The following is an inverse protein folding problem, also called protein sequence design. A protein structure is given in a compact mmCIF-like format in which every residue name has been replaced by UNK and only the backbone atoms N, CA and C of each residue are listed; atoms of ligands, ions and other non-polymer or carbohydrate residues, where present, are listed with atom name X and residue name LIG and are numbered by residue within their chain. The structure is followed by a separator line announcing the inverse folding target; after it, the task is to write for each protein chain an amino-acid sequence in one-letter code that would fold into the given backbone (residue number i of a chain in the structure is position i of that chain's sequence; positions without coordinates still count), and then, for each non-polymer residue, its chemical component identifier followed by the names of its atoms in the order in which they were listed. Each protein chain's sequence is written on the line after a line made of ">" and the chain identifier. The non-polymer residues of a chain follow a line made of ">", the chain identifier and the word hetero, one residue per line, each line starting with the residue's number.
data_IF_556815571609
#
_entry.id   IF_556815571609
#
_cell.length_a   1.000
_cell.length_b   1.000
_cell.length_c   1.000
_cell.angle_alpha   90.00
_cell.angle_beta   90.00
_cell.angle_gamma   90.00
#
_symmetry.space_group_name_H-M   'P 1'
#
loop_
_entity.id
_entity.type
_entity.pdbx_description
1 polymer ?
#
# COMPACT_ATOMS: atom_id res chain seq x y z
N UNK A 1 -11.34 42.63 -79.77
CA UNK A 1 -12.56 43.11 -80.04
C UNK A 1 -12.81 43.20 -78.25
N UNK A 2 -12.67 44.86 -78.00
CA UNK A 2 -14.07 45.08 -76.81
C UNK A 2 -13.54 44.89 -75.34
N UNK A 3 -13.09 45.68 -74.30
CA UNK A 3 -13.58 46.49 -73.64
C UNK A 3 -14.52 46.16 -72.51
N UNK A 4 -14.01 46.12 -71.43
CA UNK A 4 -14.33 46.78 -70.33
C UNK A 4 -14.81 47.22 -69.11
N UNK A 5 -13.72 48.32 -68.59
CA UNK A 5 -13.96 48.59 -67.43
C UNK A 5 -13.98 48.46 -65.95
N UNK A 6 -13.06 49.25 -65.56
CA UNK A 6 -13.42 49.60 -64.14
C UNK A 6 -14.55 49.64 -63.34
N UNK A 7 -14.45 48.91 -61.63
CA UNK A 7 -14.72 50.29 -60.46
C UNK A 7 -13.80 49.73 -59.10
N UNK A 8 -13.29 50.54 -58.87
CA UNK A 8 -12.33 50.75 -57.34
C UNK A 8 -13.72 51.17 -56.60
N UNK A 9 -13.31 49.88 -55.74
CA UNK A 9 -14.21 50.21 -54.30
C UNK A 9 -13.10 49.96 -53.18
N UNK A 10 -12.83 50.81 -52.27
CA UNK A 10 -12.34 51.15 -51.37
C UNK A 10 -12.81 50.54 -50.29
N UNK A 11 -12.62 49.53 -49.22
CA UNK A 11 -12.74 49.31 -48.43
C UNK A 11 -12.02 49.03 -47.30
N UNK A 12 -12.23 49.75 -46.08
CA UNK A 12 -12.02 49.75 -44.97
C UNK A 12 -11.31 48.72 -44.41
N UNK A 13 -9.93 48.68 -44.11
CA UNK A 13 -9.36 47.55 -42.96
C UNK A 13 -9.58 47.95 -41.70
N UNK A 14 -10.40 47.44 -41.08
CA UNK A 14 -10.41 47.30 -39.76
C UNK A 14 -9.59 46.05 -38.98
N UNK A 15 -8.56 46.69 -38.28
CA UNK A 15 -7.63 45.74 -37.27
C UNK A 15 -8.14 45.39 -36.21
N UNK A 16 -8.98 44.55 -35.82
CA UNK A 16 -9.64 44.28 -34.64
C UNK A 16 -8.32 43.87 -33.67
N UNK A 17 -7.78 43.88 -33.32
CA UNK A 17 -6.97 43.02 -32.07
C UNK A 17 -7.51 42.39 -31.28
N UNK A 18 -7.76 40.89 -31.51
CA UNK A 18 -8.08 40.17 -30.77
C UNK A 18 -7.20 39.53 -29.45
N UNK A 19 -7.09 40.84 -28.42
CA UNK A 19 -6.34 40.19 -26.92
C UNK A 19 -6.95 39.11 -26.34
N UNK A 20 -6.33 38.00 -27.39
CA UNK A 20 -6.52 36.23 -26.45
C UNK A 20 -5.98 36.30 -25.22
N UNK A 21 -7.02 36.41 -24.21
CA UNK A 21 -6.24 36.38 -22.85
C UNK A 21 -6.22 34.54 -22.58
N UNK A 22 -5.16 33.97 -22.55
CA UNK A 22 -4.79 32.55 -22.20
C UNK A 22 -5.41 32.79 -20.44
N UNK A 23 -6.88 32.45 -20.75
CA UNK A 23 -6.78 31.68 -19.17
C UNK A 23 -5.98 30.26 -18.94
N UNK A 24 -5.34 30.41 -17.90
CA UNK A 24 -4.44 29.04 -17.53
C UNK A 24 -5.91 28.21 -16.72
N UNK A 25 -6.04 27.21 -17.07
CA UNK A 25 -7.60 26.81 -16.75
C UNK A 25 -6.31 25.81 -15.77
N UNK A 26 -6.59 26.08 -14.12
CA UNK A 26 -5.97 25.23 -13.26
C UNK A 26 -7.04 24.12 -13.30
N UNK A 27 -5.93 23.04 -13.93
CA UNK A 27 -6.68 21.71 -13.39
C UNK A 27 -6.75 21.63 -11.82
N UNK A 28 -8.64 21.76 -11.81
CA UNK A 28 -8.93 21.03 -10.01
C UNK A 28 -8.74 19.63 -10.45
N UNK A 29 -7.50 19.14 -10.01
CA UNK A 29 -7.25 17.55 -9.11
C UNK A 29 -8.95 17.29 -8.93
N UNK A 30 -9.74 16.64 -9.64
CA UNK A 30 -10.65 15.92 -9.31
C UNK A 30 -10.60 14.77 -7.87
N UNK A 31 -10.94 15.63 -6.63
CA UNK A 31 -10.59 14.54 -5.73
C UNK A 31 -11.50 13.36 -6.03
N UNK A 32 -10.93 12.40 -6.22
CA UNK A 32 -11.81 11.01 -6.40
C UNK A 32 -12.65 10.91 -5.15
N UNK A 33 -14.14 10.44 -5.34
CA UNK A 33 -15.12 10.53 -4.35
C UNK A 33 -14.14 9.16 -3.35
N UNK A 34 -14.09 9.84 -1.90
CA UNK A 34 -13.72 9.21 -0.71
C UNK A 34 -13.95 8.29 -0.96
N UNK A 35 -12.83 7.30 -1.30
CA UNK A 35 -13.45 5.76 -0.38
C UNK A 35 -14.08 4.92 1.05
N UNK A 36 -14.81 4.61 1.10
CA UNK A 36 -14.88 3.80 2.61
C UNK A 36 -14.15 3.51 3.19
N UNK A 37 -13.84 3.92 4.98
CA UNK A 37 -12.65 3.39 5.87
C UNK A 37 -13.54 2.13 5.88
N UNK A 38 -12.44 0.69 5.82
CA UNK A 38 -13.83 -0.32 6.25
C UNK A 38 -12.10 -0.79 7.34
N UNK A 39 -11.26 -0.24 7.72
CA UNK A 39 -10.64 -0.93 9.20
C UNK A 39 -9.66 0.13 8.82
N UNK A 40 -9.53 1.08 10.40
CA UNK A 40 -8.25 1.74 11.01
C UNK A 40 -7.93 1.65 12.22
N UNK A 41 -6.74 2.13 12.19
CA UNK A 41 -6.45 1.74 14.13
C UNK A 41 -4.95 1.79 13.91
N UNK A 42 -3.96 1.31 15.45
CA UNK A 42 -3.13 1.31 15.63
C UNK A 42 -2.74 -0.13 15.84
N UNK A 43 -1.20 0.03 15.48
CA UNK A 43 -0.20 -1.34 16.03
C UNK A 43 0.68 -0.72 17.33
N UNK A 44 0.67 -1.53 18.49
CA UNK A 44 2.10 -1.22 19.14
C UNK A 44 2.76 -2.60 19.11
N UNK A 45 4.12 -2.16 18.54
CA UNK A 45 5.23 -3.03 18.39
C UNK A 45 6.02 -3.04 19.53
N UNK A 46 6.05 -4.47 19.92
CA UNK A 46 6.85 -4.58 21.22
C UNK A 46 8.17 -5.66 20.62
N UNK A 47 9.28 -5.48 21.75
CA UNK A 47 10.13 -6.23 22.09
C UNK A 47 10.52 -6.95 23.18
N UNK A 48 10.72 -8.27 23.22
CA UNK A 48 11.04 -8.57 24.80
C UNK A 48 10.03 -7.67 25.96
N UNK A 49 8.95 -7.66 25.51
CA UNK A 49 7.62 -6.90 25.99
C UNK A 49 7.52 -5.60 26.26
N UNK A 50 8.53 -5.20 25.82
CA UNK A 50 8.34 -3.25 25.81
C UNK A 50 8.33 -2.73 24.03
N UNK A 51 6.97 -1.74 24.42
CA UNK A 51 6.79 -1.13 23.55
C UNK A 51 7.96 -0.42 22.94
N UNK A 52 8.35 -0.83 21.59
CA UNK A 52 9.68 0.30 20.50
C UNK A 52 9.44 1.03 19.53
N UNK A 53 7.71 0.48 19.26
CA UNK A 53 7.28 1.62 18.12
C UNK A 53 5.39 1.56 18.25
N UNK A 54 5.16 2.27 17.39
CA UNK A 54 3.56 2.91 17.01
C UNK A 54 3.62 2.72 15.74
N UNK A 55 2.49 1.84 14.83
CA UNK A 55 1.90 1.88 13.40
C UNK A 55 0.76 2.52 13.41
N UNK A 56 0.08 3.56 12.93
CA UNK A 56 -0.94 3.80 12.67
C UNK A 56 -1.46 3.76 10.91
N UNK A 57 -2.63 2.99 10.96
CA UNK A 57 -2.91 2.65 9.79
C UNK A 57 -4.50 3.21 9.17
N UNK A 58 -4.90 3.52 7.95
CA UNK A 58 -6.26 3.20 7.47
C UNK A 58 -5.87 2.63 6.42
N UNK A 59 -7.31 2.13 6.08
CA UNK A 59 -7.76 0.84 4.72
C UNK A 59 -8.92 1.45 4.25
N UNK A 60 -9.00 2.24 3.02
CA UNK A 60 -9.97 2.91 2.53
C UNK A 60 -9.99 1.83 1.21
N UNK A 61 -11.99 1.74 1.25
CA UNK A 61 -12.24 0.95 0.23
C UNK A 61 -13.42 1.72 -1.35
N UNK A 62 -13.22 1.60 -2.24
CA UNK A 62 -14.13 2.46 -2.93
C UNK A 62 -14.50 1.22 -4.69
N UNK A 63 -15.38 1.93 -5.65
CA UNK A 63 -15.23 1.07 -6.49
C UNK A 63 -14.15 0.56 -7.78
N UNK A 64 -13.00 1.90 -7.60
CA UNK A 64 -11.90 1.62 -8.44
C UNK A 64 -10.62 0.94 -7.60
N UNK A 65 -10.99 0.67 -6.23
CA UNK A 65 -9.68 -0.17 -5.87
C UNK A 65 -9.66 0.17 -4.02
N UNK A 66 -8.45 0.03 -3.54
CA UNK A 66 -8.51 0.39 -2.28
C UNK A 66 -7.18 1.08 -2.13
N UNK A 67 -7.42 1.71 -1.00
CA UNK A 67 -5.82 2.62 -0.19
C UNK A 67 -5.21 2.42 0.83
N UNK A 68 -4.17 1.76 0.87
CA UNK A 68 -3.80 1.79 2.08
C UNK A 68 -2.72 2.59 2.78
N UNK A 69 -3.30 3.68 3.61
CA UNK A 69 -2.21 4.36 4.42
C UNK A 69 -1.56 3.99 5.15
N UNK A 70 -0.58 4.45 5.98
CA UNK A 70 0.15 4.12 7.07
C UNK A 70 1.23 4.78 7.51
N UNK A 71 1.34 5.20 9.04
CA UNK A 71 3.03 5.51 9.53
C UNK A 71 3.33 5.07 10.40
N UNK A 72 4.45 5.03 10.78
CA UNK A 72 4.91 4.19 11.50
C UNK A 72 6.21 5.07 11.98
N UNK A 73 6.01 5.10 13.55
CA UNK A 73 6.92 5.49 14.39
C UNK A 73 7.83 4.94 15.46
N UNK A 74 8.89 4.74 15.91
CA UNK A 74 9.74 4.90 16.76
C UNK A 74 10.03 5.22 17.83
N UNK A 75 9.62 4.65 18.97
CA UNK A 75 9.65 5.57 20.42
C UNK A 75 10.79 5.42 21.33
N UNK A 76 11.90 4.15 20.56
CA UNK A 76 13.13 3.74 21.59
C UNK A 76 14.19 3.54 20.82
N UNK A 77 15.70 3.83 20.88
CA UNK A 77 16.77 3.72 20.36
C UNK A 77 17.46 4.96 20.03
N UNK A 78 19.10 5.29 19.62
CA UNK A 78 19.46 6.16 19.76
C UNK A 78 19.32 6.17 18.11
N UNK A 79 17.95 5.47 16.96
CA UNK A 79 17.80 6.43 16.15
C UNK A 79 16.36 6.60 15.58
N UNK A 80 15.43 7.14 16.17
CA UNK A 80 14.22 7.43 15.98
C UNK A 80 13.13 7.12 14.84
N UNK A 81 12.55 6.31 14.28
CA UNK A 81 12.10 5.94 12.83
C UNK A 81 10.75 6.89 12.70
N UNK A 82 10.31 7.75 11.94
CA UNK A 82 9.43 8.38 11.38
C UNK A 82 9.07 8.44 9.55
N UNK A 83 8.21 7.07 9.46
CA UNK A 83 8.16 6.46 7.92
C UNK A 83 6.57 6.77 7.63
N UNK A 84 6.26 6.99 6.53
CA UNK A 84 4.98 6.60 6.05
C UNK A 84 4.70 5.79 4.69
N UNK A 85 4.11 5.18 4.76
CA UNK A 85 3.57 4.46 3.48
C UNK A 85 2.21 4.49 2.99
N UNK A 86 1.70 4.80 1.70
CA UNK A 86 1.06 4.60 0.85
C UNK A 86 0.80 3.44 -0.18
N UNK A 87 -0.03 2.14 -0.08
CA UNK A 87 -0.48 1.32 -1.20
C UNK A 87 -1.66 1.68 -1.71
N UNK A 88 -1.83 1.87 -3.79
CA UNK A 88 -3.13 2.34 -3.95
C UNK A 88 -2.95 0.28 -4.70
N UNK A 89 -4.45 0.18 -4.50
CA UNK A 89 -4.46 -1.34 -5.28
C UNK A 89 -5.74 -1.10 -6.41
N UNK A 90 -5.78 -1.88 -7.20
CA UNK A 90 -7.21 -2.06 -7.86
C UNK A 90 -8.06 -2.50 -7.54
N UNK A 91 -8.84 -2.60 -8.11
CA UNK A 91 -10.13 -3.65 -7.96
C UNK A 91 -9.93 -4.84 -7.54
N UNK A 92 -9.24 -5.38 -8.24
CA UNK A 92 -9.01 -7.09 -8.54
C UNK A 92 -7.66 -7.56 -7.75
N UNK A 93 -7.22 -6.31 -6.88
CA UNK A 93 -6.14 -6.34 -5.68
C UNK A 93 -4.88 -6.66 -5.97
N UNK A 94 -4.57 -5.79 -7.45
CA UNK A 94 -3.20 -5.76 -7.86
C UNK A 94 -2.39 -4.50 -7.61
N UNK A 95 -1.41 -4.39 -7.78
CA UNK A 95 -0.79 -3.07 -7.21
C UNK A 95 -0.84 -1.93 -8.60
N UNK A 96 -1.25 -0.93 -7.66
CA UNK A 96 -1.12 0.25 -8.81
C UNK A 96 -0.16 1.22 -8.52
N UNK A 97 0.35 1.74 -7.60
CA UNK A 97 1.22 1.77 -7.02
C UNK A 97 1.62 1.41 -5.04
N UNK A 98 2.68 2.05 -4.62
CA UNK A 98 3.22 2.04 -3.12
C UNK A 98 3.90 3.62 -3.38
N UNK A 99 3.94 4.06 -2.32
CA UNK A 99 5.23 4.98 -2.05
C UNK A 99 5.32 5.14 -0.45
N UNK A 100 6.62 5.24 -0.62
CA UNK A 100 7.31 5.46 0.85
C UNK A 100 8.18 6.41 1.33
N UNK A 101 7.88 6.85 2.34
CA UNK A 101 8.87 8.15 2.85
C UNK A 101 9.47 8.26 4.27
N UNK A 102 10.37 7.60 4.25
CA UNK A 102 11.03 8.24 5.98
C UNK A 102 11.42 9.54 6.15
N UNK A 103 11.81 10.07 7.33
CA UNK A 103 11.82 11.65 7.82
C UNK A 103 12.73 11.67 8.73
N UNK A 104 12.98 10.36 9.29
CA UNK A 104 14.11 10.16 10.17
C UNK A 104 14.31 8.85 10.18
N UNK A 105 15.74 8.14 10.37
CA UNK A 105 16.95 9.04 11.18
C UNK A 105 17.48 9.96 9.63
N UNK A 106 17.32 8.85 8.55
CA UNK A 106 17.56 9.78 7.29
C UNK A 106 16.19 10.06 6.56
N UNK A 107 16.22 10.91 5.60
CA UNK A 107 15.22 11.56 4.42
C UNK A 107 15.65 11.10 3.27
N UNK A 108 14.36 9.54 2.86
CA UNK A 108 14.44 8.99 2.02
C UNK A 108 13.00 8.48 1.42
N UNK A 109 12.85 8.66 -0.15
CA UNK A 109 11.66 7.98 -0.90
C UNK A 109 12.37 6.96 -1.50
N UNK A 110 11.15 6.27 -1.99
CA UNK A 110 10.82 5.11 -2.40
C UNK A 110 9.45 5.27 -2.96
N UNK A 111 9.49 4.45 -4.42
CA UNK A 111 8.15 4.37 -5.12
C UNK A 111 7.80 3.04 -5.69
N UNK A 112 7.12 2.42 -5.96
CA UNK A 112 7.10 1.13 -6.28
C UNK A 112 5.29 0.99 -7.64
N UNK A 113 5.55 0.87 -8.85
CA UNK A 113 4.54 0.96 -10.01
C UNK A 113 4.95 -0.41 -11.08
N UNK A 114 4.30 -0.49 -11.50
CA UNK A 114 3.78 -1.48 -12.78
C UNK A 114 4.44 -0.65 -13.55
N UNK A 115 4.96 -1.79 -14.73
CA UNK A 115 5.64 -1.20 -16.24
C UNK A 115 5.45 -2.31 -16.57
N UNK A 116 5.03 -2.62 -17.55
CA UNK A 116 4.49 -4.23 -18.45
C UNK A 116 4.64 -5.38 -18.04
N UNK A 117 5.21 -6.21 -17.88
CA UNK A 117 6.31 -7.17 -17.05
C UNK A 117 7.09 -6.82 -15.35
N UNK A 118 7.21 -5.66 -15.46
CA UNK A 118 8.28 -5.57 -14.58
C UNK A 118 7.41 -5.02 -13.03
N UNK A 119 8.05 -4.66 -11.79
CA UNK A 119 7.92 -4.14 -10.51
C UNK A 119 8.91 -3.00 -10.82
N UNK A 120 8.58 -1.25 -11.21
CA UNK A 120 9.71 -0.48 -11.21
C UNK A 120 9.54 -0.15 -9.46
N UNK A 121 11.34 -0.24 -8.94
CA UNK A 121 11.35 0.91 -7.71
C UNK A 121 11.95 1.95 -8.13
N UNK A 122 11.49 3.26 -7.77
CA UNK A 122 12.31 4.21 -7.89
C UNK A 122 12.52 4.90 -6.82
N UNK A 123 13.79 4.97 -6.28
CA UNK A 123 14.14 5.12 -4.97
C UNK A 123 15.51 6.37 -4.92
N UNK A 124 15.11 7.32 -3.95
CA UNK A 124 15.49 8.75 -4.05
C UNK A 124 16.62 8.94 -2.58
N UNK A 125 17.69 8.47 -2.00
CA UNK A 125 18.86 9.00 -0.94
C UNK A 125 18.26 10.86 -0.50
N UNK A 126 18.19 10.88 0.54
CA UNK A 126 18.13 12.29 0.86
C UNK A 126 19.68 13.09 1.27
N UNK A 127 20.72 12.28 0.90
CA UNK A 127 21.76 13.17 1.85
C UNK A 127 22.88 13.46 0.28
N UNK A 128 22.11 13.01 -1.26
CA UNK A 128 22.79 13.39 -2.05
C UNK A 128 21.72 13.92 -3.59
N UNK A 129 20.57 13.60 -3.10
CA UNK A 129 19.12 13.69 -3.92
C UNK A 129 19.05 12.65 -5.27
N UNK A 130 19.99 11.93 -5.27
CA UNK A 130 20.23 10.74 -6.43
C UNK A 130 19.25 9.94 -6.55
N UNK A 131 18.41 9.99 -7.75
CA UNK A 131 17.51 8.66 -7.96
C UNK A 131 17.71 7.59 -8.36
N UNK A 132 17.64 6.09 -7.94
CA UNK A 132 17.72 4.83 -9.02
C UNK A 132 16.75 4.30 -8.64
N UNK A 133 16.69 3.79 -9.87
CA UNK A 133 15.93 2.46 -10.46
C UNK A 133 15.87 1.45 -10.10
N UNK A 134 15.36 0.25 -9.79
CA UNK A 134 15.56 -1.07 -9.69
C UNK A 134 14.23 -1.83 -10.47
N UNK A 135 14.64 -2.91 -11.55
CA UNK A 135 13.62 -3.31 -12.05
C UNK A 135 13.10 -4.61 -11.53
N UNK A 136 12.00 -4.94 -10.95
CA UNK A 136 11.80 -6.61 -10.86
C UNK A 136 10.95 -6.75 -11.77
N UNK A 137 11.56 -8.18 -12.36
CA UNK A 137 10.48 -8.98 -12.91
C UNK A 137 9.33 -9.61 -12.32
N UNK A 138 8.12 -9.02 -11.75
CA UNK A 138 7.02 -9.17 -11.08
C UNK A 138 5.97 -8.72 -11.67
N UNK A 139 4.70 -9.63 -11.70
CA UNK A 139 3.70 -8.88 -12.25
C UNK A 139 2.98 -8.14 -11.14
N UNK A 140 2.12 -7.42 -11.88
CA UNK A 140 1.20 -6.70 -10.63
C UNK A 140 0.47 -7.31 -9.64
N UNK A 141 0.28 -8.48 -9.75
CA UNK A 141 -0.23 -9.18 -8.29
C UNK A 141 1.03 -9.29 -7.32
N UNK A 142 2.07 -9.06 -7.58
CA UNK A 142 2.94 -8.91 -6.04
C UNK A 142 2.50 -8.61 -4.95
N UNK A 143 2.97 -9.05 -4.00
CA UNK A 143 2.60 -8.18 -2.66
C UNK A 143 3.68 -7.25 -2.53
N UNK A 144 2.98 -6.42 -1.70
CA UNK A 144 4.10 -5.10 -0.91
C UNK A 144 4.33 -5.80 0.22
N UNK A 145 5.26 -6.23 1.11
CA UNK A 145 5.89 -6.35 2.23
C UNK A 145 6.57 -5.96 2.82
N UNK A 146 6.45 -4.71 3.13
CA UNK A 146 7.51 -3.69 3.93
C UNK A 146 7.85 -4.44 5.82
N UNK A 147 9.01 -4.21 6.05
CA UNK A 147 9.35 -4.47 7.21
C UNK A 147 8.50 -3.31 8.13
N UNK A 148 8.28 -2.55 8.39
CA UNK A 148 7.86 -1.36 8.86
C UNK A 148 6.34 -1.45 9.50
N UNK A 149 5.96 -1.48 8.16
CA UNK A 149 3.97 -1.65 8.21
C UNK A 149 3.30 -3.23 8.20
N UNK A 150 3.21 -3.21 9.30
CA UNK A 150 2.06 -4.63 9.70
C UNK A 150 1.01 -4.84 9.32
N UNK A 151 0.43 -3.61 8.76
CA UNK A 151 -1.08 -3.60 7.95
C UNK A 151 -1.04 -4.14 6.47
N UNK A 152 0.22 -4.19 6.07
CA UNK A 152 0.62 -4.94 4.71
C UNK A 152 0.25 -6.51 4.87
N UNK A 153 0.51 -6.71 5.98
CA UNK A 153 -0.21 -8.19 6.17
C UNK A 153 -1.59 -8.65 6.65
N UNK A 154 -2.15 -7.84 7.10
CA UNK A 154 -3.81 -7.52 7.40
C UNK A 154 -3.94 -7.69 5.59
N UNK A 155 -3.57 -7.24 4.74
CA UNK A 155 -3.60 -6.92 3.52
C UNK A 155 -3.85 -8.24 2.81
N UNK A 156 -2.40 -8.74 2.93
CA UNK A 156 -1.73 -9.85 2.12
C UNK A 156 -2.72 -11.40 2.66
N UNK A 157 -3.52 -11.25 4.21
CA UNK A 157 -4.30 -12.16 4.70
C UNK A 157 -5.70 -11.89 4.35
N UNK A 158 -6.09 -10.95 3.66
CA UNK A 158 -7.30 -10.89 2.61
C UNK A 158 -7.01 -11.54 0.95
N UNK A 159 -6.06 -11.54 0.94
CA UNK A 159 -5.85 -12.14 -0.77
C UNK A 159 -5.79 -13.42 -0.16
N UNK A 160 -5.46 -14.39 0.35
CA UNK A 160 -5.36 -15.80 1.13
C UNK A 160 -6.88 -15.78 1.55
N UNK A 161 -7.60 -14.82 2.30
CA UNK A 161 -8.99 -15.75 2.36
C UNK A 161 -9.96 -15.34 0.92
N UNK A 162 -9.56 -14.92 0.49
CA UNK A 162 -10.15 -14.51 -1.27
C UNK A 162 -9.56 -15.55 -2.24
N UNK A 163 -8.65 -16.07 -1.73
CA UNK A 163 -8.16 -17.10 -2.80
C UNK A 163 -8.47 -18.49 -2.27
N UNK A 164 -7.89 -18.98 -1.17
CA UNK A 164 -8.31 -20.28 -0.69
C UNK A 164 -9.60 -20.47 0.32
N UNK A 165 -10.27 -19.81 0.76
CA UNK A 165 -11.39 -19.75 1.99
C UNK A 165 -12.88 -19.81 0.78
N UNK A 166 -13.71 -20.36 1.06
CA UNK A 166 -14.77 -20.59 0.85
C UNK A 166 -15.79 -19.36 1.58
N UNK A 167 -16.37 -18.22 0.58
CA UNK A 167 -17.42 -17.53 1.40
C UNK A 167 -18.79 -18.13 1.87
N UNK A 168 -18.88 -18.81 3.15
CA UNK A 168 -20.26 -19.14 3.30
C UNK A 168 -20.88 -18.00 4.38
N UNK A 169 -22.31 -18.14 3.95
CA UNK A 169 -22.96 -16.83 4.72
C UNK A 169 -23.04 -16.72 6.74
N UNK A 170 -21.59 -15.92 6.87
CA UNK A 170 -21.20 -15.42 8.36
C UNK A 170 -20.11 -15.74 8.58
N UNK A 171 -19.22 -16.52 8.22
CA UNK A 171 -17.76 -16.54 8.25
C UNK A 171 -17.21 -17.85 6.98
N UNK A 172 -15.53 -17.49 6.39
CA UNK A 172 -15.14 -17.74 5.69
C UNK A 172 -14.32 -19.65 6.09
N UNK A 173 -15.08 -20.30 5.13
CA UNK A 173 -14.76 -21.87 5.59
C UNK A 173 -13.24 -22.09 4.75
N UNK A 174 -11.97 -21.85 5.60
CA UNK A 174 -10.85 -21.83 5.32
C UNK A 174 -10.09 -23.42 5.26
N UNK A 175 -9.78 -24.18 4.28
CA UNK A 175 -9.46 -25.19 4.70
C UNK A 175 -8.00 -25.03 5.50
N UNK A 176 -7.80 -25.95 6.64
CA UNK A 176 -6.72 -26.50 7.52
C UNK A 176 -5.36 -26.73 6.73
N UNK A 177 -4.42 -25.64 7.15
CA UNK A 177 -3.23 -26.05 6.72
C UNK A 177 -2.66 -26.21 5.00
N UNK A 178 -3.78 -25.64 4.37
CA UNK A 178 -3.58 -25.56 3.16
C UNK A 178 -2.83 -24.31 2.67
N UNK A 179 -1.67 -24.49 2.14
CA UNK A 179 -0.41 -23.05 1.69
C UNK A 179 -1.03 -22.29 0.29
N UNK A 180 -0.71 -21.10 0.20
CA UNK A 180 -1.21 -20.41 -0.93
C UNK A 180 -0.04 -19.45 -0.77
N UNK A 181 0.81 -19.95 -2.23
CA UNK A 181 2.06 -19.03 -2.31
C UNK A 181 1.70 -17.49 -3.06
N UNK A 182 2.47 -16.55 -2.66
CA UNK A 182 1.94 -15.17 -3.20
C UNK A 182 3.85 -14.68 -3.02
N UNK A 183 3.65 -14.27 -4.54
CA UNK A 183 5.27 -13.12 -4.53
C UNK A 183 5.19 -11.95 -3.85
N UNK A 184 6.10 -11.44 -3.32
CA UNK A 184 6.08 -10.38 -2.41
C UNK A 184 7.92 -9.72 -2.85
N UNK A 185 7.58 -8.39 -2.53
CA UNK A 185 8.44 -6.98 -2.80
C UNK A 185 8.33 -6.40 -1.31
N UNK A 186 9.62 -6.21 -0.55
CA UNK A 186 9.92 -5.51 0.54
C UNK A 186 10.86 -4.60 -0.37
N UNK A 187 9.78 -3.15 -0.25
CA UNK A 187 10.88 -2.25 -1.03
C UNK A 187 12.13 -1.62 -0.07
N UNK A 188 11.38 -1.91 1.16
CA UNK A 188 12.43 -1.18 2.06
C UNK A 188 13.74 -1.71 1.78
N UNK A 189 13.92 -3.33 1.70
CA UNK A 189 15.39 -4.02 1.54
C UNK A 189 15.78 -4.01 0.20
N UNK A 190 14.96 -3.77 -0.76
CA UNK A 190 14.73 -3.88 -2.35
C UNK A 190 14.89 -5.16 -2.26
N UNK A 191 13.97 -6.03 -1.96
CA UNK A 191 14.59 -7.42 -2.58
C UNK A 191 12.79 -8.23 -2.59
N UNK A 192 12.76 -8.76 -3.30
CA UNK A 192 11.62 -9.86 -3.74
C UNK A 192 12.04 -11.12 -3.08
N UNK A 193 10.78 -11.79 -2.69
CA UNK A 193 10.39 -12.82 -2.19
C UNK A 193 9.15 -13.71 -2.48
N UNK A 194 9.21 -15.21 -1.93
CA UNK A 194 8.42 -15.98 -1.88
C UNK A 194 7.41 -16.33 -0.57
N UNK A 195 5.90 -16.12 -0.66
CA UNK A 195 6.01 -16.24 1.07
C UNK A 195 4.62 -16.87 0.50
N UNK A 196 4.17 -17.58 2.24
CA UNK A 196 3.60 -19.12 1.98
C UNK A 196 2.64 -18.52 2.98
N UNK A 197 1.06 -18.52 2.99
CA UNK A 197 -0.04 -18.29 4.19
C UNK A 197 -0.54 -19.86 4.23
N UNK A 198 -0.88 -20.18 5.06
CA UNK A 198 -2.05 -21.13 5.51
C UNK A 198 -2.55 -20.60 6.51
N UNK A 199 -4.02 -21.20 6.81
CA UNK A 199 -4.93 -21.18 8.10
C UNK A 199 -4.52 -22.12 9.32
N UNK A 200 -4.49 -22.40 10.41
CA UNK A 200 -3.89 -23.29 11.24
C UNK A 200 -4.65 -23.41 12.26
N UNK A 201 -5.80 -22.63 12.18
CA UNK A 201 -6.87 -22.99 13.12
C UNK A 201 -7.53 -21.62 13.65
N UNK A 202 -8.18 -22.06 14.84
CA UNK A 202 -8.16 -21.29 15.78
C UNK A 202 -7.88 -21.36 17.16
N UNK A 203 -7.33 -20.30 17.53
CA UNK A 203 -6.43 -20.13 19.04
C UNK A 203 -6.91 -19.67 19.64
N UNK A 204 -6.66 -19.84 21.39
CA UNK A 204 -7.51 -19.02 22.46
C UNK A 204 -5.96 -18.40 23.18
N UNK A 205 -6.07 -16.90 22.06
CA UNK A 205 -4.59 -15.68 22.60
C UNK A 205 -4.91 -15.06 23.94
N UNK A 206 -4.02 -14.56 24.76
CA UNK A 206 -4.66 -13.48 26.02
C UNK A 206 -3.81 -12.05 24.93
N UNK A 207 -4.67 -11.48 24.77
CA UNK A 207 -4.46 -10.31 24.40
C UNK A 207 -5.21 -9.04 25.51
N UNK A 208 -4.38 -8.14 26.15
CA UNK A 208 -4.41 -7.34 27.21
C UNK A 208 -5.05 -8.00 28.52
N UNK A 209 -4.85 -9.12 28.62
CA UNK A 209 -5.29 -9.71 29.70
C UNK A 209 -6.64 -10.42 29.55
N UNK A 210 -6.98 -10.43 28.46
CA UNK A 210 -8.26 -11.34 28.26
C UNK A 210 -7.99 -12.78 27.04
N UNK A 211 -8.85 -13.45 27.39
CA UNK A 211 -8.85 -14.46 26.77
C UNK A 211 -9.53 -14.21 25.54
N UNK A 212 -9.23 -14.15 24.09
CA UNK A 212 -9.87 -14.31 22.90
C UNK A 212 -9.62 -14.96 21.94
N UNK A 213 -10.62 -15.91 21.32
CA UNK A 213 -10.76 -17.10 19.72
C UNK A 213 -10.10 -16.53 19.08
N UNK A 214 -9.21 -16.21 18.11
CA UNK A 214 -9.11 -15.96 16.94
C UNK A 214 -8.70 -16.94 16.10
N UNK A 215 -8.65 -16.62 14.71
CA UNK A 215 -8.08 -17.21 13.59
C UNK A 215 -6.75 -16.88 13.54
N UNK A 216 -5.86 -18.47 13.72
CA UNK A 216 -4.44 -18.27 13.67
C UNK A 216 -4.16 -18.53 11.90
N UNK A 217 -3.03 -17.73 11.87
CA UNK A 217 -2.37 -17.90 10.31
C UNK A 217 -0.86 -17.86 10.43
N UNK A 218 -0.46 -18.74 9.64
CA UNK A 218 1.15 -18.79 9.47
C UNK A 218 1.51 -18.17 8.19
N UNK A 219 2.18 -17.06 8.23
CA UNK A 219 3.22 -16.91 6.85
C UNK A 219 4.29 -16.75 6.99
N UNK A 220 5.11 -17.88 6.01
CA UNK A 220 5.94 -18.58 5.77
C UNK A 220 6.93 -18.14 4.71
N UNK A 221 8.38 -17.50 4.86
CA UNK A 221 8.78 -17.09 4.11
C UNK A 221 10.88 -17.36 4.26
N UNK A 222 11.85 -17.33 3.22
CA UNK A 222 13.05 -17.96 3.47
C UNK A 222 13.91 -16.37 4.61
N UNK A 223 13.29 -15.48 4.70
CA UNK A 223 13.21 -14.80 6.29
C UNK A 223 12.64 -15.08 7.52
N UNK A 224 12.30 -16.38 8.01
CA UNK A 224 11.45 -16.83 9.11
C UNK A 224 10.30 -16.45 9.16
N UNK A 225 9.24 -17.44 9.97
CA UNK A 225 7.53 -17.50 10.23
C UNK A 225 6.99 -16.26 11.08
N UNK A 226 5.83 -16.03 10.57
CA UNK A 226 5.07 -14.89 11.62
C UNK A 226 3.54 -15.94 11.59
N UNK A 227 3.67 -15.92 12.98
CA UNK A 227 1.70 -15.91 13.47
C UNK A 227 1.33 -14.88 13.69
N UNK A 228 0.42 -15.26 12.84
CA UNK A 228 -1.13 -13.87 13.25
C UNK A 228 -2.35 -14.54 13.09
N UNK A 229 -3.06 -13.59 13.99
CA UNK A 229 -4.21 -13.76 14.00
C UNK A 229 -5.47 -12.47 13.95
N UNK A 230 -6.53 -12.89 12.76
CA UNK A 230 -7.87 -12.46 12.92
C UNK A 230 -8.59 -12.28 13.80
N UNK A 231 -9.51 -11.47 13.93
CA UNK A 231 -10.42 -11.59 14.78
C UNK A 231 -12.10 -11.94 13.56
N UNK A 232 -13.28 -11.84 14.32
CA UNK A 232 -14.28 -12.38 12.93
C UNK A 232 -14.49 -11.21 12.09
N UNK A 233 -14.06 -10.14 11.90
CA UNK A 233 -14.33 -9.56 11.17
C UNK A 233 -12.94 -9.42 9.99
N UNK A 234 -12.13 -10.25 10.25
CA UNK A 234 -10.70 -10.30 9.43
C UNK A 234 -9.48 -9.53 9.26
N UNK A 235 -9.96 -8.63 10.88
CA UNK A 235 -9.13 -7.39 11.53
C UNK A 235 -7.47 -8.24 11.50
N UNK A 236 -6.43 -7.64 11.68
CA UNK A 236 -5.42 -7.71 12.45
C UNK A 236 -5.64 -7.61 13.65
N UNK A 237 -5.26 -8.60 14.34
CA UNK A 237 -5.08 -8.35 15.65
C UNK A 237 -3.99 -8.47 16.58
N UNK A 238 -3.57 -9.64 15.79
CA UNK A 238 -1.82 -9.91 16.79
C UNK A 238 -0.87 -10.27 15.30
N UNK A 239 0.41 -10.18 15.69
CA UNK A 239 1.16 -11.28 15.12
C UNK A 239 2.54 -11.46 16.43
N UNK A 240 3.11 -12.74 15.65
CA UNK A 240 4.41 -12.65 16.51
C UNK A 240 5.42 -13.15 15.23
N UNK A 241 6.29 -13.11 15.50
CA UNK A 241 7.91 -13.78 14.91
C UNK A 241 8.51 -14.67 16.08
N UNK A 242 9.12 -15.59 15.19
CA UNK A 242 10.39 -16.13 16.45
C UNK A 242 11.49 -15.72 16.46
N UNK A 243 11.94 -14.46 16.61
CA UNK A 243 12.71 -13.22 17.05
C UNK A 243 12.13 -12.53 18.06
N UNK A 244 11.23 -13.05 18.65
CA UNK A 244 10.43 -12.54 19.94
C UNK A 244 9.77 -10.75 19.76
N UNK A 245 9.66 -10.68 18.19
CA UNK A 245 8.99 -9.31 18.16
C UNK A 245 7.21 -9.94 17.99
N UNK A 246 6.60 -8.82 18.90
CA UNK A 246 5.43 -8.96 18.92
C UNK A 246 4.71 -7.40 18.51
N UNK A 247 3.05 -7.74 17.40
CA UNK A 247 2.71 -6.64 17.48
C UNK A 247 1.08 -7.07 17.63
N UNK A 248 0.74 -6.12 18.18
CA UNK A 248 -0.74 -6.00 18.98
C UNK A 248 -1.42 -4.66 19.04
N UNK A 249 -2.56 -4.91 18.10
CA UNK A 249 -3.88 -3.68 17.78
C UNK A 249 -4.21 -3.22 19.22
N UNK A 250 -4.48 -1.97 19.46
CA UNK A 250 -4.30 -0.95 20.14
C UNK A 250 -5.93 -0.61 20.36
#
# INVERSE_FOLDING_TARGET
>A
MKSGLFNKVLSLICVCAFVGSIAAAKDKEKKQPGGQVVDSGSFGVFSSGTRVATETFSIEQSATGSRISSQFKSSQGEQVADQTSEIVLTPSTELRSYEWKETAPEKMTASVAPNDAFLVETFTNGSDNKTHDQNFLLPASTTILDDYFFVHREILAWKYLASACKQNAGAPNCPLHQKVQFGALNPHARTSMSVAIEFAGRDKVSIRGSQVELSKFILSSDMGDWAFWLDDHFKLVRLLNDGGTEVVRD
#
